data_IF_489539984713
#
_entry.id   IF_489539984713
#
_cell.length_a   1.000
_cell.length_b   1.000
_cell.length_c   1.000
_cell.angle_alpha   90.00
_cell.angle_beta   90.00
_cell.angle_gamma   90.00
#
_symmetry.space_group_name_H-M   'P 1'
#
loop_
_entity.id
_entity.type
_entity.pdbx_description
1 polymer ?
#
# COMPACT_ATOMS: atom_id res chain seq x y z
N UNK A 1 -34.97 -54.21 -14.51
CA UNK A 1 -34.59 -53.10 -15.49
C UNK A 1 -33.21 -51.97 -14.64
N UNK A 2 -32.59 -51.98 -15.29
CA UNK A 2 -31.01 -52.17 -14.28
C UNK A 2 -30.74 -50.89 -14.13
N UNK A 3 -30.31 -49.89 -13.32
CA UNK A 3 -29.57 -48.39 -13.10
C UNK A 3 -28.49 -48.64 -13.86
N UNK A 4 -28.30 -48.10 -14.47
CA UNK A 4 -26.41 -47.68 -14.82
C UNK A 4 -26.13 -46.45 -13.66
N UNK A 5 -25.02 -46.51 -12.42
CA UNK A 5 -24.76 -45.77 -11.96
C UNK A 5 -23.45 -44.92 -12.60
N UNK A 6 -23.70 -43.66 -13.09
CA UNK A 6 -22.21 -43.43 -13.76
C UNK A 6 -21.41 -43.05 -12.85
N UNK A 7 -20.39 -43.30 -12.54
CA UNK A 7 -19.01 -43.03 -11.52
C UNK A 7 -18.61 -41.88 -12.16
N UNK A 8 -18.46 -40.94 -10.68
CA UNK A 8 -17.76 -39.48 -11.38
C UNK A 8 -16.07 -39.29 -11.66
N UNK A 9 -15.80 -38.37 -12.63
CA UNK A 9 -14.59 -38.32 -13.12
C UNK A 9 -13.39 -38.30 -12.13
N UNK A 10 -12.76 -38.97 -12.40
CA UNK A 10 -11.54 -38.97 -11.10
C UNK A 10 -10.71 -37.54 -11.07
N UNK A 11 -10.85 -36.93 -9.69
CA UNK A 11 -10.18 -35.92 -9.28
C UNK A 11 -8.82 -35.59 -8.76
N UNK A 12 -8.31 -36.89 -9.80
CA UNK A 12 -6.54 -36.95 -9.73
C UNK A 12 -5.93 -35.72 -10.73
N UNK A 13 -6.60 -35.88 -11.96
CA UNK A 13 -6.09 -35.14 -12.98
C UNK A 13 -6.02 -33.52 -13.14
N UNK A 14 -6.60 -33.39 -12.72
CA UNK A 14 -6.83 -32.05 -12.10
C UNK A 14 -6.07 -31.17 -11.24
N UNK A 15 -5.63 -31.91 -10.03
CA UNK A 15 -4.92 -31.23 -9.08
C UNK A 15 -3.12 -30.70 -10.07
N UNK A 16 -2.81 -31.71 -10.64
CA UNK A 16 -1.48 -31.83 -10.87
C UNK A 16 -1.02 -30.88 -11.74
N UNK A 17 -2.15 -30.45 -13.01
CA UNK A 17 -2.11 -29.96 -13.78
C UNK A 17 -1.73 -28.29 -13.26
N UNK A 18 -2.92 -27.85 -12.30
CA UNK A 18 -2.79 -27.09 -11.15
C UNK A 18 -1.83 -26.77 -10.52
N UNK A 19 -1.07 -27.82 -9.49
CA UNK A 19 0.23 -27.20 -9.11
C UNK A 19 1.22 -26.75 -10.46
N UNK A 20 1.31 -27.62 -11.51
CA UNK A 20 2.53 -27.19 -12.46
C UNK A 20 2.29 -26.17 -13.27
N UNK A 21 0.76 -25.92 -13.29
CA UNK A 21 0.94 -24.22 -13.55
C UNK A 21 0.86 -23.18 -12.55
N UNK A 22 0.87 -23.17 -11.51
CA UNK A 22 1.32 -22.49 -10.31
C UNK A 22 2.84 -22.21 -10.30
N UNK A 23 3.39 -23.89 -10.22
CA UNK A 23 4.48 -23.16 -9.51
C UNK A 23 5.69 -22.98 -10.80
N UNK A 24 5.18 -23.24 -12.46
CA UNK A 24 5.97 -22.18 -13.92
C UNK A 24 5.53 -20.83 -13.49
N UNK A 25 4.27 -20.19 -13.11
CA UNK A 25 3.61 -18.70 -12.92
C UNK A 25 4.34 -17.95 -11.55
N UNK A 26 4.88 -18.74 -10.73
CA UNK A 26 5.37 -18.33 -9.76
C UNK A 26 7.15 -18.48 -10.10
N UNK A 27 7.68 -19.08 -10.90
CA UNK A 27 8.91 -19.07 -11.60
C UNK A 27 8.91 -18.27 -12.21
N UNK A 28 8.09 -17.42 -13.34
CA UNK A 28 7.70 -16.32 -13.96
C UNK A 28 7.62 -14.95 -13.48
N UNK A 29 6.55 -14.99 -12.63
CA UNK A 29 6.96 -13.79 -12.28
C UNK A 29 7.48 -13.35 -11.02
N UNK A 30 8.30 -14.48 -10.70
CA UNK A 30 9.74 -13.86 -9.49
C UNK A 30 11.02 -13.97 -10.11
N UNK A 31 11.18 -14.04 -11.93
CA UNK A 31 12.29 -13.90 -12.50
C UNK A 31 13.08 -12.41 -12.31
N UNK A 32 14.29 -12.64 -12.23
CA UNK A 32 14.85 -10.80 -12.59
C UNK A 32 14.94 -10.63 -13.57
N UNK A 33 15.13 -9.32 -13.73
CA UNK A 33 15.33 -8.65 -15.14
C UNK A 33 16.60 -9.64 -15.91
N UNK A 34 17.62 -9.25 -15.13
CA UNK A 34 19.08 -9.95 -15.68
C UNK A 34 18.64 -11.35 -16.07
N UNK A 35 17.89 -12.43 -15.74
CA UNK A 35 17.57 -14.25 -16.28
C UNK A 35 16.61 -13.85 -17.22
N UNK A 36 15.51 -13.36 -16.79
CA UNK A 36 14.99 -13.09 -18.45
C UNK A 36 15.61 -12.51 -19.93
N UNK A 37 16.20 -11.12 -19.71
CA UNK A 37 17.31 -10.58 -20.61
C UNK A 37 18.08 -11.87 -20.97
N UNK A 38 18.81 -12.47 -20.26
CA UNK A 38 19.85 -13.67 -20.72
C UNK A 38 19.30 -14.18 -20.95
N UNK A 39 17.83 -15.35 -20.91
CA UNK A 39 16.88 -15.87 -21.19
C UNK A 39 16.18 -15.72 -23.39
N UNK A 40 16.34 -14.46 -23.11
CA UNK A 40 15.62 -13.99 -24.37
C UNK A 40 17.35 -13.72 -25.20
N UNK A 41 18.15 -13.63 -25.03
CA UNK A 41 19.55 -13.77 -26.12
C UNK A 41 19.79 -14.64 -26.22
N UNK A 42 20.01 -15.36 -24.84
CA UNK A 42 20.33 -17.20 -25.18
C UNK A 42 19.50 -17.72 -26.32
N UNK A 43 17.90 -17.72 -26.37
CA UNK A 43 17.02 -17.87 -27.26
C UNK A 43 17.05 -17.97 -28.34
N UNK A 44 17.34 -16.25 -28.99
CA UNK A 44 17.78 -15.64 -30.04
C UNK A 44 19.02 -16.09 -30.63
N UNK A 45 20.48 -16.42 -30.11
CA UNK A 45 21.58 -17.40 -30.14
C UNK A 45 20.77 -18.75 -30.60
N UNK A 46 20.59 -18.98 -29.67
CA UNK A 46 20.39 -20.48 -30.13
C UNK A 46 18.96 -20.62 -31.44
N UNK A 47 18.25 -20.05 -31.47
CA UNK A 47 17.68 -19.77 -32.60
C UNK A 47 18.61 -19.49 -33.80
N UNK A 48 19.60 -19.24 -33.69
CA UNK A 48 20.32 -18.34 -35.08
C UNK A 48 20.99 -20.23 -35.31
N UNK A 49 21.49 -20.75 -34.03
CA UNK A 49 22.31 -21.68 -34.20
C UNK A 49 22.11 -22.67 -35.12
N UNK A 50 20.36 -22.60 -34.97
CA UNK A 50 20.03 -23.88 -35.07
C UNK A 50 19.02 -24.00 -36.54
N UNK A 51 18.62 -22.45 -37.25
CA UNK A 51 19.08 -22.63 -38.72
C UNK A 51 20.29 -22.39 -39.43
N UNK A 52 20.92 -21.76 -38.66
CA UNK A 52 22.55 -22.10 -39.40
C UNK A 52 22.66 -23.91 -39.82
N UNK A 53 22.82 -24.30 -38.84
CA UNK A 53 23.09 -26.00 -38.76
C UNK A 53 22.08 -26.12 -39.33
N UNK A 54 20.70 -26.22 -39.79
CA UNK A 54 19.51 -26.78 -40.62
C UNK A 54 19.43 -26.63 -41.84
N UNK A 55 20.72 -26.00 -42.44
CA UNK A 55 21.31 -25.46 -43.95
C UNK A 55 20.42 -24.33 -44.69
N UNK A 56 19.99 -23.79 -43.50
CA UNK A 56 20.01 -22.29 -44.10
C UNK A 56 18.42 -21.45 -43.64
N UNK A 57 17.99 -20.38 -44.43
CA UNK A 57 16.76 -19.83 -44.57
C UNK A 57 15.42 -20.32 -45.16
N UNK A 58 15.68 -21.23 -45.74
CA UNK A 58 14.47 -21.90 -47.00
C UNK A 58 13.99 -22.78 -46.10
N UNK A 59 13.82 -22.84 -44.78
CA UNK A 59 13.03 -24.04 -44.22
C UNK A 59 12.42 -23.57 -43.32
N UNK A 60 11.23 -24.19 -42.50
CA UNK A 60 10.37 -24.09 -41.42
C UNK A 60 11.01 -23.45 -40.05
N UNK A 61 12.38 -23.97 -39.71
CA UNK A 61 13.15 -23.39 -38.97
C UNK A 61 13.41 -22.19 -38.61
N UNK A 62 13.37 -20.75 -39.31
CA UNK A 62 13.43 -19.59 -38.72
C UNK A 62 12.36 -19.16 -38.01
N UNK A 63 10.81 -19.89 -37.48
CA UNK A 63 9.65 -19.63 -36.55
C UNK A 63 10.08 -19.92 -35.60
N UNK A 64 11.57 -20.91 -34.68
CA UNK A 64 11.96 -20.52 -33.69
C UNK A 64 12.35 -19.37 -33.10
N UNK A 65 12.74 -18.35 -33.82
CA UNK A 65 12.79 -16.79 -33.33
C UNK A 65 11.25 -16.33 -32.47
N UNK A 66 10.33 -17.03 -33.08
CA UNK A 66 9.39 -16.49 -32.23
C UNK A 66 9.53 -17.05 -30.84
N UNK A 67 10.07 -18.03 -30.40
CA UNK A 67 10.23 -18.18 -28.77
C UNK A 67 10.45 -17.22 -28.27
N UNK A 68 11.92 -16.22 -28.15
CA UNK A 68 12.71 -15.39 -27.94
C UNK A 68 11.38 -14.37 -27.86
N UNK A 69 10.49 -13.92 -29.09
CA UNK A 69 10.00 -12.64 -29.21
C UNK A 69 8.65 -13.18 -28.32
N UNK A 70 8.19 -13.85 -28.61
CA UNK A 70 6.86 -14.19 -27.55
C UNK A 70 7.22 -14.15 -26.01
N UNK A 71 8.09 -14.97 -26.12
CA UNK A 71 8.64 -14.32 -24.32
C UNK A 71 9.15 -13.12 -23.82
N UNK A 72 10.13 -12.38 -24.94
CA UNK A 72 9.68 -10.75 -24.96
C UNK A 72 8.75 -10.37 -24.64
N UNK A 73 7.64 -10.53 -25.61
CA UNK A 73 6.54 -9.70 -25.27
C UNK A 73 5.62 -9.80 -24.17
N UNK A 74 5.59 -11.24 -23.90
CA UNK A 74 5.18 -11.41 -22.66
C UNK A 74 5.39 -11.40 -21.57
N UNK A 75 6.93 -10.60 -21.40
CA UNK A 75 7.68 -10.54 -19.90
C UNK A 75 7.54 -8.90 -20.14
N UNK A 76 8.44 -8.25 -20.89
CA UNK A 76 8.74 -7.09 -20.81
C UNK A 76 7.70 -6.07 -22.06
N UNK A 77 6.90 -6.49 -22.67
CA UNK A 77 5.75 -6.13 -23.21
C UNK A 77 6.32 -5.35 -24.58
N UNK A 78 5.28 -4.39 -25.38
CA UNK A 78 5.29 -4.10 -26.88
C UNK A 78 6.31 -3.64 -27.48
N UNK A 79 7.41 -2.65 -26.60
CA UNK A 79 8.70 -2.39 -27.00
C UNK A 79 9.55 -3.14 -26.84
N UNK A 80 9.84 -3.72 -25.93
CA UNK A 80 10.66 -4.95 -25.85
C UNK A 80 10.90 -6.00 -27.02
N UNK A 81 8.98 -6.43 -26.94
CA UNK A 81 9.41 -7.46 -28.30
C UNK A 81 9.13 -6.95 -29.76
N UNK A 82 8.88 -5.59 -29.96
CA UNK A 82 9.64 -5.05 -31.21
C UNK A 82 10.84 -5.32 -31.55
N UNK A 83 11.66 -4.10 -30.14
CA UNK A 83 13.30 -4.66 -30.55
C UNK A 83 13.54 -6.33 -31.15
N UNK A 84 13.50 -7.16 -30.25
CA UNK A 84 13.57 -8.78 -30.25
C UNK A 84 13.50 -8.78 -31.52
N UNK A 85 12.01 -8.55 -31.79
CA UNK A 85 11.59 -9.02 -33.77
C UNK A 85 12.78 -8.17 -34.44
N UNK A 86 13.08 -6.97 -34.69
CA UNK A 86 13.97 -6.57 -35.38
C UNK A 86 15.51 -7.51 -35.14
N UNK A 87 15.88 -7.86 -34.40
CA UNK A 87 16.84 -7.91 -33.98
C UNK A 87 16.96 -9.53 -34.76
N UNK A 88 15.73 -10.84 -34.36
CA UNK A 88 15.67 -11.59 -34.61
C UNK A 88 15.49 -11.36 -36.32
N UNK A 89 14.86 -10.45 -36.86
CA UNK A 89 14.64 -10.10 -38.21
C UNK A 89 15.85 -10.06 -38.90
N UNK A 90 17.52 -9.14 -38.47
CA UNK A 90 18.71 -9.30 -39.01
C UNK A 90 19.23 -10.53 -38.95
N UNK A 91 19.41 -11.05 -37.49
CA UNK A 91 20.13 -12.60 -37.36
C UNK A 91 19.26 -13.42 -38.63
N UNK A 92 17.97 -13.90 -38.87
CA UNK A 92 17.38 -14.83 -39.62
C UNK A 92 17.15 -14.07 -40.84
N UNK A 93 17.49 -13.02 -41.42
CA UNK A 93 18.01 -12.24 -42.55
C UNK A 93 19.18 -12.26 -43.48
N UNK A 94 20.09 -10.84 -43.38
CA UNK A 94 21.53 -10.93 -44.03
C UNK A 94 22.39 -11.77 -43.54
N UNK A 95 22.30 -12.21 -41.77
CA UNK A 95 23.24 -12.45 -41.23
C UNK A 95 22.70 -14.52 -41.51
N UNK A 96 22.18 -14.64 -42.09
CA UNK A 96 21.71 -16.27 -42.46
C UNK A 96 21.63 -16.64 -43.89
N UNK A 97 22.73 -17.33 -44.46
CA UNK A 97 22.34 -17.26 -46.13
C UNK A 97 20.68 -18.26 -46.50
N UNK A 98 20.59 -18.79 -47.88
CA UNK A 98 19.40 -18.95 -47.77
C UNK A 98 19.56 -20.76 -47.75
N UNK A 99 20.48 -21.29 -48.52
CA UNK A 99 21.53 -22.04 -48.39
C UNK A 99 22.94 -22.13 -47.85
N UNK A 100 23.31 -22.38 -46.50
CA UNK A 100 24.71 -22.28 -46.11
C UNK A 100 25.67 -23.27 -46.72
N UNK A 101 25.46 -24.18 -47.45
CA UNK A 101 26.41 -25.04 -48.36
C UNK A 101 26.52 -24.35 -49.78
N UNK A 102 25.51 -23.43 -50.26
CA UNK A 102 25.86 -23.23 -51.45
C UNK A 102 26.31 -21.19 -51.06
N UNK A 103 26.15 -21.05 -50.06
CA UNK A 103 26.62 -19.48 -49.72
C UNK A 103 25.49 -18.76 -49.96
N UNK A 104 24.42 -18.84 -51.01
CA UNK A 104 23.33 -17.95 -51.22
C UNK A 104 22.92 -17.06 -50.48
N UNK A 105 23.17 -15.68 -50.67
CA UNK A 105 22.50 -14.62 -49.86
C UNK A 105 21.14 -14.68 -50.33
N UNK A 106 20.36 -14.46 -49.17
CA UNK A 106 19.03 -14.05 -49.62
C UNK A 106 18.16 -12.58 -50.07
N UNK A 107 17.32 -13.04 -50.58
CA UNK A 107 16.58 -11.68 -51.18
C UNK A 107 15.87 -10.85 -50.00
N UNK A 108 16.24 -9.20 -50.21
CA UNK A 108 16.07 -8.64 -49.55
C UNK A 108 14.48 -8.40 -49.10
N UNK A 109 13.26 -8.85 -50.05
CA UNK A 109 11.66 -8.76 -49.88
C UNK A 109 11.74 -9.95 -48.74
N UNK A 110 12.33 -11.22 -49.50
CA UNK A 110 12.06 -12.30 -48.19
C UNK A 110 12.14 -12.10 -47.05
N UNK A 111 13.16 -11.96 -46.09
CA UNK A 111 13.80 -11.40 -44.90
C UNK A 111 12.94 -10.24 -44.49
N UNK A 112 12.86 -8.92 -44.97
CA UNK A 112 11.71 -8.06 -44.68
C UNK A 112 10.26 -8.47 -44.36
N UNK A 113 9.84 -9.17 -45.49
CA UNK A 113 8.76 -9.84 -45.07
C UNK A 113 8.63 -10.47 -43.51
N UNK A 114 9.14 -11.44 -43.90
CA UNK A 114 9.69 -12.86 -42.55
C UNK A 114 9.84 -11.49 -41.35
N UNK A 115 10.64 -10.62 -41.39
CA UNK A 115 10.97 -9.70 -40.21
C UNK A 115 9.31 -8.78 -39.95
N UNK A 116 8.93 -8.90 -40.96
CA UNK A 116 7.27 -7.90 -40.81
C UNK A 116 6.35 -9.14 -39.74
N UNK A 117 6.36 -10.10 -40.46
CA UNK A 117 5.75 -11.40 -39.57
C UNK A 117 6.13 -11.37 -38.08
N UNK A 118 7.19 -11.16 -37.84
CA UNK A 118 8.02 -10.75 -36.31
C UNK A 118 7.46 -10.05 -35.73
N UNK A 119 7.39 -9.16 -36.09
CA UNK A 119 6.95 -7.95 -36.02
C UNK A 119 5.34 -8.23 -35.03
N UNK A 120 4.80 -8.49 -36.51
CA UNK A 120 3.14 -8.67 -36.08
C UNK A 120 2.72 -9.26 -35.17
N UNK A 121 3.47 -10.36 -35.27
CA UNK A 121 3.12 -11.79 -34.25
C UNK A 121 3.72 -10.91 -33.07
N UNK A 122 4.50 -10.77 -32.38
CA UNK A 122 5.35 -10.10 -31.79
C UNK A 122 4.41 -8.81 -30.65
N UNK A 123 3.88 -7.82 -31.72
CA UNK A 123 3.11 -6.91 -31.00
C UNK A 123 1.48 -7.22 -30.80
N UNK A 124 1.30 -8.41 -32.10
CA UNK A 124 -0.44 -9.36 -31.68
C UNK A 124 -0.31 -9.65 -30.12
N UNK A 125 0.99 -10.29 -29.86
CA UNK A 125 0.74 -11.20 -28.65
C UNK A 125 1.24 -10.55 -27.25
N UNK A 126 1.65 -9.32 -27.11
CA UNK A 126 1.84 -8.00 -26.68
C UNK A 126 0.42 -7.36 -26.04
N UNK A 127 -0.37 -7.33 -27.47
CA UNK A 127 -1.37 -6.63 -27.47
C UNK A 127 -2.60 -7.82 -26.86
N UNK A 128 -2.97 -8.54 -26.98
CA UNK A 128 -3.62 -9.85 -26.54
C UNK A 128 -3.62 -10.28 -25.21
N UNK A 129 -1.97 -10.87 -25.16
CA UNK A 129 -2.23 -11.98 -24.18
C UNK A 129 -1.54 -11.09 -22.48
N UNK A 130 -0.83 -9.68 -22.63
CA UNK A 130 -0.66 -9.19 -21.61
C UNK A 130 -1.51 -8.58 -20.69
N UNK A 131 -2.90 -8.02 -21.35
CA UNK A 131 -4.15 -7.66 -20.98
C UNK A 131 -4.77 -8.42 -20.46
N UNK A 132 -4.97 -9.81 -21.11
CA UNK A 132 -5.27 -11.53 -20.66
C UNK A 132 -4.90 -11.39 -18.98
N UNK A 133 -3.11 -11.39 -19.08
CA UNK A 133 -2.74 -11.96 -17.72
C UNK A 133 -2.75 -11.19 -16.97
N UNK A 134 -2.52 -9.71 -16.60
CA UNK A 134 -2.63 -8.98 -15.87
C UNK A 134 -3.62 -9.11 -14.73
N UNK A 135 -4.70 -9.65 -15.16
CA UNK A 135 -5.71 -9.76 -13.84
C UNK A 135 -5.58 -11.26 -13.04
N UNK A 136 -4.83 -12.14 -13.51
CA UNK A 136 -4.13 -13.30 -12.86
C UNK A 136 -3.29 -13.25 -12.00
N UNK A 137 -2.30 -12.36 -12.92
CA UNK A 137 -0.59 -11.99 -11.88
C UNK A 137 -1.34 -11.01 -11.05
N UNK A 138 -2.39 -10.06 -11.17
CA UNK A 138 -2.38 -9.23 -9.64
C UNK A 138 -3.74 -10.33 -8.34
N UNK A 139 -4.04 -11.51 -9.01
CA UNK A 139 -5.10 -11.49 -7.55
C UNK A 139 -3.51 -12.54 -6.98
N UNK A 140 -2.63 -13.23 -7.86
CA UNK A 140 -1.79 -14.19 -7.36
C UNK A 140 -0.83 -13.38 -6.32
N UNK A 141 -0.80 -11.88 -6.68
CA UNK A 141 0.36 -11.10 -5.78
C UNK A 141 -0.47 -10.89 -4.94
N UNK A 142 -1.96 -10.49 -4.77
CA UNK A 142 -2.87 -10.38 -3.46
C UNK A 142 -2.93 -11.60 -2.60
N UNK A 143 -2.85 -12.37 -3.39
CA UNK A 143 -2.85 -13.56 -2.68
C UNK A 143 -1.93 -14.17 -1.94
N UNK A 144 -0.60 -13.99 -2.72
CA UNK A 144 0.68 -13.51 -1.73
C UNK A 144 0.61 -13.07 -0.58
N UNK A 145 0.55 -11.49 -0.74
CA UNK A 145 0.46 -10.60 0.02
C UNK A 145 -0.31 -10.88 1.42
N UNK A 146 -1.66 -10.97 0.99
CA UNK A 146 -2.51 -11.53 1.98
C UNK A 146 -1.77 -12.99 2.73
N UNK A 147 -0.89 -13.71 2.40
CA UNK A 147 -0.62 -14.90 2.77
C UNK A 147 0.68 -14.58 3.45
N UNK A 148 1.49 -13.58 3.25
CA UNK A 148 2.74 -12.71 3.93
C UNK A 148 1.69 -11.95 5.42
N UNK A 149 0.82 -11.20 5.02
CA UNK A 149 0.38 -10.72 6.30
C UNK A 149 -0.24 -11.69 7.19
N UNK A 150 -0.47 -12.40 7.06
CA UNK A 150 -1.64 -13.45 8.03
C UNK A 150 -0.06 -14.42 8.37
N UNK A 151 0.84 -14.67 7.68
CA UNK A 151 2.43 -14.96 8.60
C UNK A 151 2.86 -14.12 9.52
N UNK A 152 3.27 -12.33 9.22
CA UNK A 152 3.43 -11.71 10.00
C UNK A 152 3.00 -11.56 11.22
N UNK A 153 1.34 -11.61 11.00
CA UNK A 153 0.43 -11.71 12.43
C UNK A 153 1.00 -12.60 13.45
N UNK A 154 1.09 -13.54 12.84
CA UNK A 154 1.40 -15.07 14.00
C UNK A 154 2.81 -14.91 14.58
N UNK A 155 4.15 -13.94 13.55
CA UNK A 155 5.53 -14.13 14.07
C UNK A 155 5.46 -12.97 14.82
N UNK A 156 4.52 -11.48 15.19
CA UNK A 156 4.43 -11.02 15.64
C UNK A 156 5.33 -10.03 15.20
N UNK A 157 5.47 -9.94 13.73
CA UNK A 157 6.00 -9.08 12.82
C UNK A 157 5.41 -7.41 12.79
N UNK A 158 4.06 -7.48 13.01
CA UNK A 158 3.80 -5.89 13.22
C UNK A 158 3.60 -4.94 14.47
N UNK A 159 4.04 -4.32 14.90
CA UNK A 159 4.31 -3.12 16.10
C UNK A 159 3.71 -1.85 15.65
N UNK A 160 4.05 -0.70 16.74
CA UNK A 160 3.87 0.32 16.75
C UNK A 160 4.27 1.26 16.65
N UNK A 161 4.55 2.92 15.76
CA UNK A 161 5.65 3.83 16.13
C UNK A 161 4.32 4.63 16.38
N UNK A 162 4.82 6.03 16.87
CA UNK A 162 3.89 7.01 17.70
C UNK A 162 4.38 8.27 17.09
N UNK A 163 3.54 8.91 16.85
CA UNK A 163 3.36 10.83 16.06
C UNK A 163 3.14 11.73 17.32
N UNK A 164 3.91 12.54 17.75
CA UNK A 164 3.62 13.59 18.95
C UNK A 164 2.57 14.13 18.22
N UNK A 165 1.74 14.45 19.11
CA UNK A 165 0.84 15.38 19.26
C UNK A 165 0.83 16.31 19.41
N UNK A 166 0.56 17.93 18.94
CA UNK A 166 1.21 19.16 20.14
C UNK A 166 0.31 20.52 20.24
N UNK A 167 -0.15 19.95 21.50
CA UNK A 167 -1.52 21.56 21.07
C UNK A 167 -0.47 22.63 21.18
N UNK A 168 -1.41 23.91 20.43
CA UNK A 168 -1.05 25.16 20.42
C UNK A 168 -1.49 26.02 21.54
N UNK A 169 -2.21 25.91 22.18
CA UNK A 169 -3.12 26.35 23.51
C UNK A 169 -1.98 26.10 24.48
N UNK A 170 -1.42 25.09 24.63
CA UNK A 170 -0.84 24.65 25.95
C UNK A 170 0.64 24.27 26.04
N UNK A 171 0.60 24.38 25.14
CA UNK A 171 2.60 24.81 24.61
C UNK A 171 3.11 23.29 24.72
N UNK A 172 2.63 22.49 24.74
CA UNK A 172 3.19 20.92 24.95
C UNK A 172 2.75 19.81 24.11
N UNK A 173 3.31 18.71 23.97
CA UNK A 173 2.72 17.35 23.97
C UNK A 173 1.63 17.05 24.50
N UNK A 174 0.22 16.64 23.96
CA UNK A 174 -0.90 16.43 24.52
C UNK A 174 -1.67 15.02 24.16
N UNK A 175 -1.12 14.60 22.97
CA UNK A 175 -1.02 12.73 22.59
C UNK A 175 -0.01 12.63 21.68
N UNK A 176 -0.38 11.17 21.26
CA UNK A 176 -0.08 10.33 19.89
C UNK A 176 -0.56 10.04 19.30
N UNK A 177 0.22 9.49 17.90
CA UNK A 177 -0.78 8.96 16.73
C UNK A 177 0.06 7.25 16.96
N UNK A 178 -0.98 6.52 17.34
CA UNK A 178 -0.42 5.11 17.02
C UNK A 178 -0.42 4.69 15.53
N UNK A 179 0.81 4.23 14.57
CA UNK A 179 0.97 4.10 13.36
C UNK A 179 1.65 3.08 12.99
N UNK A 180 0.80 2.06 12.66
CA UNK A 180 1.30 0.65 12.79
C UNK A 180 2.24 0.18 11.78
N UNK A 181 3.65 -0.74 11.70
CA UNK A 181 4.12 -1.05 10.93
C UNK A 181 4.71 -2.06 10.29
N UNK A 182 5.56 -2.90 9.82
CA UNK A 182 5.04 -4.41 9.30
C UNK A 182 6.98 -4.26 9.08
N UNK A 183 7.63 -4.93 10.10
CA UNK A 183 8.96 -5.70 9.91
C UNK A 183 8.73 -6.75 9.07
N UNK A 184 9.05 -6.92 8.01
CA UNK A 184 8.77 -7.78 6.83
C UNK A 184 10.39 -8.50 7.22
N UNK A 185 10.88 -9.62 6.82
CA UNK A 185 11.73 -10.14 7.25
C UNK A 185 12.69 -10.13 6.16
N UNK A 186 11.94 -9.46 4.73
CA UNK A 186 13.10 -9.60 3.32
C UNK A 186 12.92 -8.24 2.69
N UNK A 187 11.81 -7.54 3.49
CA UNK A 187 11.38 -6.07 2.73
C UNK A 187 12.01 -5.12 4.13
N UNK A 188 12.35 -5.37 4.86
CA UNK A 188 12.44 -4.24 6.46
C UNK A 188 11.16 -3.54 6.93
N UNK A 189 11.35 -2.43 6.94
CA UNK A 189 10.10 -1.84 8.27
C UNK A 189 8.80 -1.04 6.86
N UNK A 190 8.24 -1.85 6.79
CA UNK A 190 6.70 -1.11 6.15
C UNK A 190 6.03 -0.42 6.27
N UNK A 191 5.56 0.46 5.66
CA UNK A 191 4.41 0.95 5.96
C UNK A 191 2.85 0.80 5.94
N UNK A 192 2.33 1.41 6.00
CA UNK A 192 0.73 1.02 6.17
C UNK A 192 0.05 1.01 4.56
N UNK A 193 0.61 2.50 3.85
CA UNK A 193 0.34 1.99 2.39
C UNK A 193 0.72 0.56 1.73
N UNK A 194 1.78 0.05 2.45
CA UNK A 194 2.57 -1.17 1.64
C UNK A 194 1.66 -2.55 1.63
N UNK A 195 0.69 -2.36 2.64
CA UNK A 195 -0.37 -3.67 3.11
C UNK A 195 -1.56 -3.54 3.20
N UNK A 196 -1.83 -2.00 3.45
CA UNK A 196 -3.63 -2.25 4.47
C UNK A 196 -4.55 -2.45 3.13
N UNK A 197 -4.16 -1.76 1.94
CA UNK A 197 -5.45 -2.38 1.25
C UNK A 197 -5.61 -3.58 1.00
N UNK A 198 -4.50 -4.64 0.67
CA UNK A 198 -4.54 -5.99 0.89
C UNK A 198 -5.48 -6.31 2.40
N UNK A 199 -5.31 -6.18 3.49
CA UNK A 199 -5.36 -6.47 4.30
C UNK A 199 -7.27 -5.63 4.55
N UNK A 200 -7.38 -4.71 4.09
CA UNK A 200 -8.71 -4.07 3.80
C UNK A 200 -9.65 -5.38 2.80
N UNK A 201 -9.11 -5.65 1.71
CA UNK A 201 -10.10 -6.85 1.08
C UNK A 201 -10.34 -7.50 1.74
N UNK A 202 -9.39 -7.77 2.83
CA UNK A 202 -9.75 -9.38 3.33
C UNK A 202 -10.10 -8.98 5.03
N UNK A 203 -10.38 -10.26 5.68
CA UNK A 203 -10.71 -10.34 7.17
C UNK A 203 -9.40 -10.11 7.85
N UNK A 204 -8.44 -9.78 7.31
CA UNK A 204 -7.17 -9.97 8.34
C UNK A 204 -7.24 -7.87 8.67
N UNK A 205 -7.91 -7.29 8.12
CA UNK A 205 -7.76 -6.03 8.75
C UNK A 205 -8.40 -5.89 10.24
N UNK A 206 -9.04 -6.63 10.24
CA UNK A 206 -10.06 -6.93 11.74
C UNK A 206 -8.46 -7.57 13.20
N UNK A 207 -7.71 -8.50 12.47
CA UNK A 207 -6.53 -8.62 13.25
C UNK A 207 -6.02 -7.92 13.82
N UNK A 208 -5.20 -6.80 12.47
CA UNK A 208 -4.50 -5.99 12.54
C UNK A 208 -5.52 -4.52 13.88
N UNK A 209 -6.20 -4.07 13.47
CA UNK A 209 -6.93 -3.69 14.70
C UNK A 209 -7.39 -3.84 15.74
N UNK A 210 -7.46 -5.15 15.66
CA UNK A 210 -7.56 -5.53 17.30
C UNK A 210 -6.19 -5.54 17.98
N UNK A 211 -4.90 -5.70 17.41
CA UNK A 211 -3.80 -5.59 17.76
C UNK A 211 -3.08 -4.41 17.89
N UNK A 212 -3.49 -3.34 16.95
CA UNK A 212 -3.52 -1.80 17.10
C UNK A 212 -3.77 -1.35 18.20
N UNK A 213 -5.67 -1.71 18.53
CA UNK A 213 -6.01 -1.54 19.53
C UNK A 213 -5.13 -1.57 21.09
N UNK A 214 -5.20 -3.46 21.41
CA UNK A 214 -4.30 -3.67 22.37
C UNK A 214 -3.45 -3.02 22.66
N UNK A 215 -2.38 -3.13 21.58
CA UNK A 215 -1.11 -2.84 22.01
C UNK A 215 -1.04 -1.02 22.32
N UNK A 216 -1.46 -0.46 21.54
CA UNK A 216 -2.01 1.02 21.96
C UNK A 216 -2.63 0.78 23.41
N UNK A 217 -3.82 0.66 23.91
CA UNK A 217 -4.19 0.91 25.00
C UNK A 217 -3.10 0.13 26.03
N UNK A 218 -2.06 -0.65 25.92
CA UNK A 218 -1.13 -1.28 26.70
C UNK A 218 -0.15 -0.19 26.68
N UNK A 219 0.10 0.57 25.44
CA UNK A 219 1.48 1.41 26.14
C UNK A 219 0.74 3.01 26.47
N UNK A 220 -0.05 3.16 26.21
CA UNK A 220 -0.62 4.17 26.80
C UNK A 220 -0.79 4.19 28.33
N UNK A 221 -1.37 2.83 28.77
CA UNK A 221 -1.60 2.48 30.05
C UNK A 221 0.22 2.39 30.77
N UNK A 222 0.81 2.31 29.92
CA UNK A 222 2.62 2.11 31.16
C UNK A 222 3.13 3.14 30.79
N UNK A 223 2.83 4.42 29.72
CA UNK A 223 3.16 5.73 29.83
C UNK A 223 2.55 6.60 30.95
N UNK A 224 1.06 6.15 31.23
CA UNK A 224 0.59 6.88 32.49
C UNK A 224 1.20 6.15 33.78
N UNK A 225 1.56 5.26 33.66
CA UNK A 225 2.18 4.49 34.90
C UNK A 225 3.23 5.51 35.27
N UNK A 226 4.60 5.55 34.58
CA UNK A 226 5.68 6.40 34.43
C UNK A 226 5.20 7.89 34.95
N UNK A 227 4.39 8.63 33.68
CA UNK A 227 4.00 9.95 34.54
C UNK A 227 3.54 10.11 35.58
N UNK A 228 2.77 9.52 36.20
CA UNK A 228 2.16 9.76 37.19
C UNK A 228 3.12 9.49 38.82
N UNK A 229 4.43 8.87 38.28
CA UNK A 229 5.85 9.25 39.24
C UNK A 229 6.62 10.45 39.39
N UNK A 230 6.27 11.02 38.31
CA UNK A 230 7.38 12.45 37.71
C UNK A 230 7.19 13.52 37.13
N UNK A 231 5.69 13.59 37.33
CA UNK A 231 4.73 14.79 36.62
C UNK A 231 3.64 15.11 35.62
N UNK A 232 3.34 16.09 34.94
CA UNK A 232 1.78 16.20 34.59
C UNK A 232 1.87 14.68 33.40
N UNK A 233 0.10 15.33 33.48
CA UNK A 233 -0.64 14.17 33.15
C UNK A 233 -0.94 13.43 32.09
N UNK A 234 -1.48 12.11 31.50
CA UNK A 234 -1.56 11.57 30.53
C UNK A 234 -1.60 11.99 29.03
N UNK A 235 -1.27 11.44 28.31
CA UNK A 235 -1.23 11.76 26.88
C UNK A 235 -2.22 10.52 26.58
N UNK A 236 -3.15 11.08 25.67
CA UNK A 236 -3.62 10.42 25.15
C UNK A 236 -2.98 9.10 23.54
N UNK A 237 -3.62 8.30 23.29
CA UNK A 237 -3.45 7.45 22.29
C UNK A 237 -4.16 7.52 21.09
N UNK A 238 -3.81 8.14 19.89
CA UNK A 238 -5.01 7.90 18.58
C UNK A 238 -4.74 6.81 18.73
N UNK A 239 -5.64 5.91 17.67
CA UNK A 239 -5.08 4.62 16.72
C UNK A 239 -6.83 4.97 15.99
N UNK A 240 -6.32 4.23 14.14
CA UNK A 240 -6.82 4.33 13.58
C UNK A 240 -7.76 2.98 13.38
N UNK A 241 -9.05 3.29 13.68
CA UNK A 241 -9.78 2.56 12.93
C UNK A 241 -10.56 2.25 11.40
N UNK A 242 -10.53 1.26 10.60
CA UNK A 242 -11.04 1.08 9.04
C UNK A 242 -12.74 1.67 9.49
N UNK A 243 -13.52 1.41 8.27
CA UNK A 243 -14.56 1.26 7.86
C UNK A 243 -15.23 -0.39 8.00
N UNK A 244 -14.28 -1.43 7.68
CA UNK A 244 -14.77 -2.19 8.12
C UNK A 244 -14.87 -2.45 9.69
N UNK A 245 -14.07 -2.18 10.16
CA UNK A 245 -14.21 -2.36 11.67
C UNK A 245 -15.68 -1.60 12.09
N UNK A 246 -15.47 -0.39 12.02
CA UNK A 246 -16.93 0.08 12.53
C UNK A 246 -18.02 -0.29 12.33
N UNK A 247 -18.83 -1.36 11.14
CA UNK A 247 -19.37 -1.70 10.73
C UNK A 247 -19.52 -3.53 11.65
N UNK A 248 -18.49 -3.71 12.55
CA UNK A 248 -18.42 -4.68 13.06
C UNK A 248 -19.40 -4.42 14.12
N UNK A 249 -20.80 -5.31 14.71
CA UNK A 249 -21.65 -5.53 16.13
C UNK A 249 -20.71 -5.43 17.50
N UNK A 250 -19.97 -6.28 16.94
CA UNK A 250 -18.36 -6.45 18.18
C UNK A 250 -17.73 -5.40 18.55
N UNK A 251 -17.19 -4.37 17.52
CA UNK A 251 -16.24 -3.48 17.35
C UNK A 251 -16.31 -2.63 19.13
N UNK A 252 -17.58 -2.16 19.48
CA UNK A 252 -17.64 -1.28 20.74
C UNK A 252 -17.10 -1.55 22.17
N UNK A 253 -17.93 -3.63 21.98
CA UNK A 253 -17.47 -4.32 23.09
C UNK A 253 -15.64 -4.97 23.14
N UNK A 254 -15.02 -4.93 22.45
CA UNK A 254 -13.48 -5.02 22.29
C UNK A 254 -12.39 -3.72 22.03
N UNK A 255 -13.33 -2.36 22.47
CA UNK A 255 -12.45 -1.41 22.92
C UNK A 255 -12.82 -1.52 24.01
N UNK A 256 -14.45 -1.54 25.00
CA UNK A 256 -14.34 -1.96 25.98
C UNK A 256 -13.73 -2.89 26.90
N UNK A 257 -13.11 -3.80 26.12
CA UNK A 257 -12.33 -5.20 27.04
C UNK A 257 -11.32 -4.57 26.98
N UNK A 258 -10.50 -3.76 25.56
CA UNK A 258 -8.87 -3.19 25.76
C UNK A 258 -8.70 -2.40 26.75
N UNK A 259 -10.02 -1.21 27.18
CA UNK A 259 -9.75 -0.44 28.11
C UNK A 259 -9.47 -0.54 29.19
N UNK A 260 -10.78 -1.90 29.82
CA UNK A 260 -10.30 -2.65 31.00
C UNK A 260 -9.75 -3.98 31.07
N UNK A 261 -8.92 -4.24 30.16
CA UNK A 261 -7.84 -5.47 30.48
C UNK A 261 -6.56 -3.81 30.72
N UNK A 262 -6.74 -3.03 30.04
CA UNK A 262 -5.65 -2.23 30.38
C UNK A 262 -5.79 -1.10 31.75
N UNK A 263 -6.69 -1.38 32.02
CA UNK A 263 -6.78 -0.24 33.43
C UNK A 263 -6.57 1.23 32.20
N UNK A 264 -7.04 1.64 31.41
CA UNK A 264 -6.83 2.75 30.29
C UNK A 264 -8.14 3.52 30.71
N UNK A 265 -7.85 4.76 31.19
CA UNK A 265 -9.49 5.32 31.01
C UNK A 265 -9.54 6.03 29.38
N UNK A 266 -11.25 5.69 29.67
CA UNK A 266 -11.73 6.24 28.34
C UNK A 266 -11.33 7.45 27.45
N UNK A 267 -10.82 8.23 27.79
CA UNK A 267 -10.65 9.64 27.09
C UNK A 267 -9.11 9.67 26.85
N UNK A 268 -8.32 8.77 27.30
CA UNK A 268 -7.07 8.28 26.66
C UNK A 268 -6.89 7.45 25.64
N UNK A 269 -8.19 7.23 25.13
CA UNK A 269 -7.99 6.69 24.10
C UNK A 269 -8.78 7.40 22.42
N UNK A 270 -8.50 7.95 21.89
CA UNK A 270 -8.94 8.68 20.83
C UNK A 270 -8.80 7.23 19.47
N UNK A 271 -10.32 7.56 18.49
CA UNK A 271 -10.89 6.82 17.80
C UNK A 271 -10.54 7.79 16.64
N UNK A 272 -9.82 7.33 15.62
CA UNK A 272 -9.44 8.17 14.03
C UNK A 272 -10.22 7.36 13.11
N UNK A 273 -11.24 7.79 12.33
CA UNK A 273 -12.26 7.48 11.19
C UNK A 273 -11.78 8.46 10.07
N UNK A 274 -11.85 7.63 8.74
CA UNK A 274 -11.71 8.63 7.77
C UNK A 274 -12.99 9.16 7.52
N UNK A 275 -13.22 9.99 6.20
CA UNK A 275 -14.09 10.34 5.98
C UNK A 275 -15.10 10.00 5.17
N UNK A 276 -14.89 9.05 4.92
CA UNK A 276 -15.91 7.86 4.01
C UNK A 276 -16.81 6.88 5.07
N UNK A 277 -16.54 6.86 6.76
CA UNK A 277 -17.00 6.07 7.60
C UNK A 277 -18.35 7.33 7.69
N UNK A 278 -18.55 8.35 7.64
CA UNK A 278 -19.46 9.56 7.71
C UNK A 278 -20.51 9.03 6.68
N UNK A 279 -20.35 8.70 5.69
CA UNK A 279 -21.20 8.01 4.20
C UNK A 279 -21.74 6.74 4.56
N UNK A 280 -21.77 6.32 5.58
CA UNK A 280 -22.40 4.96 6.10
C UNK A 280 -23.10 5.22 7.07
N UNK A 281 -24.65 4.38 6.62
CA UNK A 281 -25.73 4.47 7.42
C UNK A 281 -25.66 3.76 8.59
N UNK A 282 -24.94 2.40 8.67
CA UNK A 282 -24.68 1.99 9.71
C UNK A 282 -23.65 2.04 10.72
N UNK A 283 -23.13 2.70 10.45
CA UNK A 283 -21.92 3.54 11.37
C UNK A 283 -22.43 3.77 12.91
N UNK A 284 -23.34 4.63 12.75
CA UNK A 284 -23.87 5.34 13.70
C UNK A 284 -24.46 4.85 14.87
N UNK A 285 -25.00 3.85 15.08
CA UNK A 285 -24.72 2.72 16.23
C UNK A 285 -23.28 2.53 17.05
N UNK A 286 -22.55 2.15 16.22
CA UNK A 286 -21.31 1.72 16.78
C UNK A 286 -20.53 3.03 17.20
N UNK A 287 -20.71 4.22 16.67
CA UNK A 287 -19.79 5.67 17.11
C UNK A 287 -20.82 6.08 17.98
N UNK A 288 -21.81 5.60 18.50
CA UNK A 288 -22.91 6.60 19.85
C UNK A 288 -21.84 5.34 20.84
N UNK A 289 -21.70 4.28 20.71
CA UNK A 289 -21.61 3.51 21.94
C UNK A 289 -20.33 3.83 22.20
N UNK A 290 -19.26 4.03 21.47
CA UNK A 290 -18.14 3.92 21.90
C UNK A 290 -18.50 5.75 22.76
N UNK A 291 -18.62 6.76 21.67
CA UNK A 291 -19.28 7.91 23.01
C UNK A 291 -19.77 7.62 24.17
N UNK A 292 -20.64 6.77 24.57
CA UNK A 292 -21.03 6.15 25.47
C UNK A 292 -20.07 5.38 26.69
N UNK A 293 -18.97 4.63 25.80
CA UNK A 293 -17.53 4.36 26.81
C UNK A 293 -16.66 5.48 26.91
N UNK A 294 -17.35 7.07 26.87
CA UNK A 294 -16.23 8.24 26.83
C UNK A 294 -15.14 7.90 25.51
N UNK A 295 -15.16 7.45 25.47
CA UNK A 295 -14.28 7.20 23.86
C UNK A 295 -14.58 8.77 23.08
N UNK A 296 -13.97 9.77 22.92
CA UNK A 296 -13.09 10.65 21.56
C UNK A 296 -12.93 9.81 20.14
N UNK A 297 -13.83 10.73 19.39
CA UNK A 297 -14.23 10.23 18.09
C UNK A 297 -13.30 11.39 17.31
N UNK A 298 -12.37 11.28 16.42
CA UNK A 298 -11.97 12.16 15.53
C UNK A 298 -12.05 12.00 13.83
N UNK A 299 -12.52 12.70 13.21
CA UNK A 299 -12.61 12.65 11.43
C UNK A 299 -11.12 12.33 10.87
N UNK A 300 -10.12 11.42 10.08
CA UNK A 300 -9.00 11.83 10.19
C UNK A 300 -8.93 12.44 8.08
N UNK A 301 -8.40 12.84 7.29
CA UNK A 301 -7.85 13.24 6.13
C UNK A 301 -9.06 14.20 6.02
N UNK A 302 -10.08 15.29 6.48
CA UNK A 302 -11.10 16.33 5.69
C UNK A 302 -10.05 16.95 5.36
N UNK A 303 -11.15 17.66 4.11
CA UNK A 303 -10.71 18.01 3.24
C UNK A 303 -9.98 17.77 1.82
N UNK A 304 -9.72 16.12 1.72
CA UNK A 304 -10.09 15.98 0.30
C UNK A 304 -10.72 14.89 -0.31
N UNK A 305 -11.96 14.77 0.34
CA UNK A 305 -13.02 13.93 0.11
C UNK A 305 -14.17 15.09 -0.42
N UNK A 306 -15.37 14.47 -0.73
CA UNK A 306 -16.63 15.06 -0.89
C UNK A 306 -17.34 15.32 0.37
N UNK A 307 -16.89 15.70 1.51
CA UNK A 307 -17.60 16.29 2.46
C UNK A 307 -18.84 16.46 2.75
N UNK A 308 -20.10 16.27 2.94
CA UNK A 308 -21.07 16.65 2.94
C UNK A 308 -21.19 17.35 4.80
N UNK A 309 -21.08 18.72 4.74
CA UNK A 309 -21.05 19.24 5.95
C UNK A 309 -22.45 18.73 6.90
N UNK A 310 -23.36 17.87 5.90
CA UNK A 310 -24.76 17.76 6.75
C UNK A 310 -23.91 16.47 7.63
N UNK A 311 -23.31 15.95 7.67
CA UNK A 311 -23.10 14.28 7.94
C UNK A 311 -22.41 14.86 9.38
N UNK A 312 -21.36 15.68 9.66
CA UNK A 312 -20.17 16.08 10.43
C UNK A 312 -21.42 16.67 12.01
N UNK A 313 -22.89 16.95 11.15
CA UNK A 313 -23.88 17.43 12.69
C UNK A 313 -24.32 16.47 12.48
N UNK A 314 -24.66 14.81 12.34
CA UNK A 314 -25.11 13.99 12.59
C UNK A 314 -24.36 12.77 13.44
N UNK A 315 -23.16 12.93 13.39
CA UNK A 315 -22.27 12.11 14.39
C UNK A 315 -21.64 12.10 15.28
N UNK A 316 -21.69 11.55 16.31
CA UNK A 316 -20.51 12.05 18.02
C UNK A 316 -19.11 12.46 18.12
N UNK A 317 -19.30 13.51 17.18
CA UNK A 317 -17.26 13.42 16.43
C UNK A 317 -16.86 14.75 17.81
N UNK A 318 -15.76 14.54 17.77
CA UNK A 318 -15.45 15.22 19.05
C UNK A 318 -13.86 16.27 18.12
N UNK A 319 -13.25 15.46 17.34
CA UNK A 319 -12.08 15.77 16.46
C UNK A 319 -11.93 16.09 15.13
N UNK A 320 -11.42 17.47 14.58
CA UNK A 320 -11.19 17.23 12.93
C UNK A 320 -9.90 17.52 12.76
N UNK A 321 -9.42 15.97 12.52
CA UNK A 321 -8.00 16.60 11.31
C UNK A 321 -7.63 16.80 10.26
N UNK A 322 -7.38 18.03 9.82
CA UNK A 322 -6.76 18.54 8.63
C UNK A 322 -5.67 17.73 8.14
N UNK A 323 -6.04 17.70 6.56
CA UNK A 323 -5.20 16.60 5.79
C UNK A 323 -4.10 17.01 5.27
N UNK A 324 -3.06 16.80 5.12
CA UNK A 324 -1.29 17.06 4.86
C UNK A 324 -1.39 17.81 3.75
N UNK A 325 -2.37 17.44 2.54
CA UNK A 325 -2.18 18.18 1.53
C UNK A 325 -2.91 20.20 1.75
N UNK A 326 -3.71 20.07 2.54
CA UNK A 326 -3.98 21.36 2.54
C UNK A 326 -3.17 22.34 3.76
N UNK A 327 -2.31 21.56 4.53
CA UNK A 327 -1.23 21.50 5.55
C UNK A 327 -0.37 22.37 4.54
N UNK A 328 0.07 21.29 3.60
CA UNK A 328 1.61 21.32 3.10
C UNK A 328 1.58 22.91 1.71
N UNK A 329 0.38 23.57 1.44
CA UNK A 329 -0.23 24.55 0.55
C UNK A 329 0.01 26.07 1.53
N UNK A 330 0.13 25.59 2.81
CA UNK A 330 -0.11 27.13 3.76
C UNK A 330 1.59 27.81 3.43
N UNK A 331 1.38 29.09 3.51
CA UNK A 331 2.46 30.18 3.31
C UNK A 331 3.06 29.94 1.59
N UNK A 332 2.44 28.95 0.93
CA UNK A 332 2.71 29.40 -0.57
C UNK A 332 1.36 29.73 -1.45
N UNK A 333 0.51 29.12 -0.95
CA UNK A 333 -0.90 29.28 -1.64
C UNK A 333 -2.09 30.17 -0.50
N UNK A 334 -3.02 31.25 -1.34
CA UNK A 334 -3.96 31.69 -0.23
C UNK A 334 -4.94 31.20 -0.55
N UNK A 335 -5.47 30.29 -1.62
CA UNK A 335 -6.50 29.27 -1.41
C UNK A 335 -6.70 28.21 0.09
N UNK A 336 -5.45 27.17 0.44
CA UNK A 336 -5.04 26.40 0.83
C UNK A 336 -5.13 26.92 2.13
N UNK A 337 -4.87 28.64 2.43
CA UNK A 337 -4.46 29.20 4.10
C UNK A 337 -6.62 29.49 3.78
N UNK A 338 -7.08 30.19 2.67
CA UNK A 338 -8.28 30.12 3.31
C UNK A 338 -9.10 29.06 2.59
N UNK A 339 -9.07 28.04 2.60
CA UNK A 339 -10.00 26.67 3.03
C UNK A 339 -9.94 26.12 3.97
N UNK A 340 -8.81 26.41 5.19
CA UNK A 340 -8.05 25.74 5.76
C UNK A 340 -8.93 26.70 7.15
N UNK A 341 -8.68 28.10 6.63
CA UNK A 341 -9.70 28.97 7.47
C UNK A 341 -11.51 28.69 7.70
N UNK A 342 -11.76 28.23 6.62
CA UNK A 342 -13.27 27.94 6.61
C UNK A 342 -13.27 26.48 7.41
N UNK A 343 -12.48 25.75 7.22
CA UNK A 343 -12.40 24.63 8.12
C UNK A 343 -12.56 25.10 9.32
N UNK A 344 -11.42 25.64 9.97
CA UNK A 344 -11.34 25.78 11.09
C UNK A 344 -12.95 26.52 11.90
N UNK A 345 -13.61 27.98 11.07
CA UNK A 345 -14.49 28.35 11.85
C UNK A 345 -15.60 27.35 11.67
N UNK A 346 -15.71 26.46 10.54
CA UNK A 346 -17.05 25.17 10.99
C UNK A 346 -16.59 24.41 12.20
N UNK A 347 -15.31 24.20 12.43
CA UNK A 347 -14.90 23.42 13.54
C UNK A 347 -15.42 24.20 14.98
N UNK A 348 -15.28 25.13 15.35
CA UNK A 348 -15.49 26.10 16.01
C UNK A 348 -17.17 26.52 16.44
N UNK A 349 -17.85 26.29 14.95
CA UNK A 349 -19.09 26.16 15.20
C UNK A 349 -19.92 25.23 15.22
N UNK A 350 -19.16 23.87 15.20
CA UNK A 350 -19.82 22.72 15.95
C UNK A 350 -19.18 22.64 16.88
N UNK A 351 -18.57 22.63 17.73
CA UNK A 351 -17.49 22.91 18.98
C UNK A 351 -16.55 21.60 19.12
N UNK A 352 -16.20 21.76 17.55
CA UNK A 352 -14.76 20.68 17.29
C UNK A 352 -13.61 20.99 17.29
N UNK A 353 -12.65 20.16 18.43
CA UNK A 353 -11.29 20.29 18.47
C UNK A 353 -10.73 20.22 16.80
N UNK A 354 -9.66 20.77 16.47
CA UNK A 354 -8.82 20.80 15.22
C UNK A 354 -7.68 20.50 15.24
N UNK A 355 -6.89 19.75 14.71
CA UNK A 355 -5.57 19.02 14.49
C UNK A 355 -4.86 19.37 13.24
N UNK A 356 -3.73 20.21 12.70
CA UNK A 356 -3.53 20.45 11.37
C UNK A 356 -2.61 19.24 11.51
N UNK A 357 -2.83 18.20 10.14
CA UNK A 357 -1.43 17.30 10.11
C UNK A 357 -0.72 17.92 9.15
N UNK A 358 0.57 16.87 8.85
CA UNK A 358 1.86 17.13 8.04
C UNK A 358 2.48 18.76 8.25
N UNK A 359 2.51 19.07 9.20
CA UNK A 359 3.70 20.82 9.90
C UNK A 359 4.37 19.99 9.50
N UNK A 360 5.55 20.46 8.58
CA UNK A 360 6.74 20.42 8.23
C UNK A 360 7.48 21.87 8.71
N UNK A 361 7.19 23.09 8.97
CA UNK A 361 7.88 24.07 8.41
C UNK A 361 7.75 24.93 9.55
N UNK A 362 8.47 26.22 10.26
CA UNK A 362 8.01 27.19 11.51
C UNK A 362 6.93 27.95 10.56
N UNK A 363 7.15 28.28 9.19
CA UNK A 363 6.45 29.02 8.92
C UNK A 363 4.73 28.35 8.63
N UNK A 364 4.58 27.20 8.41
CA UNK A 364 3.14 26.25 8.75
C UNK A 364 2.87 26.53 9.88
N UNK A 365 3.78 26.41 11.15
CA UNK A 365 3.25 26.27 12.25
C UNK A 365 2.71 27.56 13.02
N UNK A 366 3.43 29.00 12.33
CA UNK A 366 3.00 29.90 12.56
C UNK A 366 1.62 30.31 11.99
N UNK A 367 1.80 30.39 10.75
CA UNK A 367 0.08 29.85 9.84
C UNK A 367 -1.27 29.69 10.99
N UNK A 368 -0.42 28.23 11.09
CA UNK A 368 -1.50 27.32 12.21
C UNK A 368 -2.05 28.28 13.29
N UNK A 369 -1.32 28.71 14.24
CA UNK A 369 -1.17 29.47 15.38
C UNK A 369 -2.51 30.71 14.99
N UNK A 370 -2.23 31.34 13.88
CA UNK A 370 -3.12 32.40 13.20
C UNK A 370 -4.27 32.03 12.20
N UNK A 371 -4.22 31.03 12.08
CA UNK A 371 -5.42 30.48 11.63
C UNK A 371 -6.66 29.59 13.30
N UNK A 372 -5.48 29.35 14.16
CA UNK A 372 -6.06 29.27 15.48
C UNK A 372 -6.74 26.94 15.56
N UNK A 373 -5.83 26.87 14.88
CA UNK A 373 -5.68 25.16 15.29
C UNK A 373 -5.29 25.04 16.55
N UNK A 374 -6.48 24.07 17.31
CA UNK A 374 -5.85 23.64 18.71
C UNK A 374 -4.74 22.70 18.66
N UNK A 375 -4.71 21.50 17.59
CA UNK A 375 -3.13 20.93 17.74
C UNK A 375 -2.61 20.66 16.30
N UNK A 376 -1.39 20.43 16.66
CA UNK A 376 -0.56 20.17 15.25
C UNK A 376 -0.02 19.07 15.07
N UNK A 377 0.35 18.68 14.49
CA UNK A 377 0.96 17.24 14.00
C UNK A 377 2.11 17.54 12.72
N UNK A 378 2.92 16.71 13.12
CA UNK A 378 4.15 16.94 11.54
C UNK A 378 5.92 16.44 12.11
N UNK A 379 6.38 16.43 10.97
CA UNK A 379 7.97 16.04 11.12
C UNK A 379 8.56 17.46 11.92
N UNK A 380 7.91 18.91 11.85
CA UNK A 380 7.96 19.76 11.87
C UNK A 380 8.86 19.38 14.04
N UNK A 381 7.77 18.72 14.48
CA UNK A 381 8.10 17.72 16.20
C UNK A 381 8.93 16.91 15.84
N UNK A 382 8.36 15.99 15.68
CA UNK A 382 9.07 14.70 15.39
C UNK A 382 8.45 13.67 14.13
N UNK A 383 9.13 12.73 13.57
CA UNK A 383 8.95 11.91 12.65
C UNK A 383 8.39 10.20 13.87
N UNK A 384 7.07 9.66 13.25
CA UNK A 384 6.77 8.53 13.81
C UNK A 384 8.19 7.68 14.63
N UNK A 385 8.14 7.84 15.92
CA UNK A 385 9.21 7.12 16.96
C UNK A 385 8.67 5.90 17.53
N UNK A 386 9.87 5.45 18.04
CA UNK A 386 9.32 4.09 18.96
C UNK A 386 8.87 4.50 20.29
N UNK A 387 7.92 3.47 21.31
CA UNK A 387 7.60 3.56 22.34
C UNK A 387 8.78 3.87 23.27
N UNK A 388 9.63 4.11 23.37
CA UNK A 388 10.89 3.78 24.08
C UNK A 388 11.45 5.22 24.18
N UNK A 389 11.35 6.01 22.92
CA UNK A 389 11.66 7.34 22.71
C UNK A 389 10.43 8.73 23.13
N UNK A 390 8.92 8.32 23.02
CA UNK A 390 8.26 8.82 23.60
C UNK A 390 8.55 9.74 24.94
N UNK A 391 8.71 8.86 26.20
CA UNK A 391 8.48 9.27 27.49
C UNK A 391 9.63 10.92 27.42
N UNK A 392 10.62 10.53 26.44
CA UNK A 392 11.70 11.59 26.59
C UNK A 392 11.46 12.96 25.45
N UNK A 393 10.54 12.93 24.90
CA UNK A 393 9.88 13.83 24.18
C UNK A 393 9.17 14.86 24.41
N UNK A 394 8.01 13.60 25.15
CA UNK A 394 7.07 14.28 26.08
C UNK A 394 7.57 15.10 27.56
N UNK A 395 8.47 14.76 27.74
CA UNK A 395 8.76 15.31 29.36
C UNK A 395 9.63 16.78 28.92
N UNK A 396 10.25 16.71 27.74
CA UNK A 396 10.84 18.06 27.13
C UNK A 396 9.57 19.03 26.80
N UNK A 397 9.48 19.95 27.34
CA UNK A 397 8.71 20.97 27.24
C UNK A 397 9.09 22.12 25.74
N UNK A 398 10.01 21.96 25.14
CA UNK A 398 10.15 22.52 24.24
C UNK A 398 10.07 22.25 22.78
N UNK A 399 9.55 22.95 21.99
CA UNK A 399 9.92 22.30 20.29
C UNK A 399 11.03 22.43 20.26
N UNK A 400 11.71 21.40 19.78
CA UNK A 400 13.20 21.05 19.48
C UNK A 400 12.96 22.04 18.14
N UNK A 401 13.51 23.05 18.01
CA UNK A 401 13.54 24.13 17.11
C UNK A 401 14.54 23.08 16.10
N UNK A 402 14.52 22.99 14.55
CA UNK A 402 15.46 21.95 14.22
C UNK A 402 16.61 22.27 13.97
N UNK A 403 17.54 21.59 14.37
CA UNK A 403 18.32 21.09 13.92
C UNK A 403 18.72 20.03 12.91
N UNK A 404 18.38 20.78 11.45
CA UNK A 404 18.48 19.39 10.32
C UNK A 404 19.92 19.03 10.57
N UNK A 405 19.88 17.69 11.23
CA UNK A 405 20.55 16.51 11.20
C UNK A 405 20.36 15.52 9.55
N UNK A 406 20.81 15.64 8.94
CA UNK A 406 20.99 15.07 8.06
C UNK A 406 21.01 13.73 8.13
N UNK A 407 20.54 12.49 8.60
CA UNK A 407 20.67 11.10 8.63
C UNK A 407 20.73 10.68 7.33
N UNK A 408 21.80 10.80 6.20
CA UNK A 408 21.65 10.19 5.22
C UNK A 408 21.79 8.83 5.52
N UNK A 409 20.69 8.23 4.51
CA UNK A 409 20.76 6.67 4.30
C UNK A 409 20.31 6.50 2.67
#
# INVERSE_FOLDING_TARGET
MSRFESAPPSAGGLRYSDHLARTTLRAWVGMSFVTASALILGGLILSWLIVYTAGGADSIVPHFYYVPILFAAARFGASTALVVALVAGVLAGPLTPVDVAAGTAQETERWLTRTGFFIGIGQLMAWLVIPALHPVTEELRRMRQEFDIRRGLRHNEFFLRYQPIYSLELERHVGVEALIRWQHPIRGELAPADFLDVAEDSSLIHDISDRVLNEGCRQAAEWRAQATKHGPPPWYVAINLSAHDIVRPEMAAHVAAALERHQLPPELLHIELTETVLAMDNATDTLHQFKSLGVPLAIDDFGTGYSSLAYLNRFPIDILKIDRQLISGLGLDTSARDLSRGIVLLADSLGLRTIAEGVETREQLEIGRQLRFDCVQGYYFARPLLAKEIPTLLLSDAPRTGGLHAVHY
#
